data_IF_783377528872
#
_entry.id   IF_783377528872
#
_cell.length_a   1.000
_cell.length_b   1.000
_cell.length_c   1.000
_cell.angle_alpha   90.00
_cell.angle_beta   90.00
_cell.angle_gamma   90.00
#
_symmetry.space_group_name_H-M   'P 1'
#
loop_
_entity.id
_entity.type
_entity.pdbx_description
1 polymer ?
#
# COMPACT_ATOMS: atom_id res chain seq x y z
N UNK A 1 -11.39 -7.27 -17.28
CA UNK A 1 -11.57 -6.22 -15.92
C UNK A 1 -12.07 -6.52 -14.87
N UNK A 2 -13.51 -6.66 -14.98
CA UNK A 2 -14.64 -7.12 -14.36
C UNK A 2 -13.82 -8.42 -13.09
N UNK A 3 -13.84 -9.75 -13.92
CA UNK A 3 -13.12 -10.41 -13.25
C UNK A 3 -11.69 -10.21 -12.15
N UNK A 4 -11.04 -10.00 -13.39
CA UNK A 4 -9.81 -9.44 -12.38
C UNK A 4 -10.18 -8.73 -11.50
N UNK A 5 -11.12 -7.16 -10.60
CA UNK A 5 -11.68 -6.94 -9.64
C UNK A 5 -11.95 -8.16 -8.79
N UNK A 6 -12.94 -8.51 -9.41
CA UNK A 6 -13.64 -9.72 -8.39
C UNK A 6 -12.36 -10.74 -7.89
N UNK A 7 -11.99 -11.37 -8.52
CA UNK A 7 -10.46 -12.30 -8.33
C UNK A 7 -9.66 -11.58 -7.25
N UNK A 8 -9.06 -10.54 -7.61
CA UNK A 8 -8.16 -9.74 -6.93
C UNK A 8 -8.96 -9.30 -5.50
N UNK A 9 -10.46 -8.85 -5.45
CA UNK A 9 -11.12 -8.57 -4.41
C UNK A 9 -11.16 -9.84 -3.26
N UNK A 10 -10.87 -10.96 -3.82
CA UNK A 10 -11.13 -12.30 -2.63
C UNK A 10 -9.69 -12.33 -2.13
N UNK A 11 -8.63 -11.94 -3.18
CA UNK A 11 -7.56 -12.05 -2.75
C UNK A 11 -6.96 -11.16 -1.63
N UNK A 12 -7.42 -10.04 -1.42
CA UNK A 12 -7.65 -8.95 -0.78
C UNK A 12 -8.41 -9.65 1.11
N UNK A 13 -9.18 -9.99 1.01
CA UNK A 13 -10.31 -10.21 1.85
C UNK A 13 -9.60 -11.71 2.66
N UNK A 14 -8.41 -12.40 1.99
CA UNK A 14 -7.32 -13.42 2.58
C UNK A 14 -6.22 -12.83 2.61
N UNK A 15 -6.21 -11.87 3.77
CA UNK A 15 -4.16 -11.72 3.92
C UNK A 15 -3.79 -12.49 4.84
N UNK A 16 -4.20 -13.90 5.15
CA UNK A 16 -3.26 -15.13 4.92
C UNK A 16 -2.68 -15.57 3.98
N UNK A 17 -3.38 -15.11 3.03
CA UNK A 17 -2.77 -15.74 1.62
C UNK A 17 -1.47 -15.05 0.88
N UNK A 18 -1.67 -13.64 1.79
CA UNK A 18 -0.13 -12.79 1.34
C UNK A 18 0.90 -13.03 2.61
N UNK A 19 0.37 -13.46 3.31
CA UNK A 19 1.79 -14.34 4.48
C UNK A 19 2.59 -14.70 3.83
N UNK A 20 2.45 -15.63 3.43
CA UNK A 20 3.55 -16.48 2.46
C UNK A 20 4.17 -16.18 0.63
N UNK A 21 3.19 -14.81 1.02
CA UNK A 21 3.70 -13.80 -0.46
C UNK A 21 4.29 -13.07 -0.48
N UNK A 22 5.59 -12.92 0.69
CA UNK A 22 6.23 -11.84 1.03
C UNK A 22 7.78 -12.18 1.53
N UNK A 23 8.92 -11.80 0.91
CA UNK A 23 9.98 -11.88 1.40
C UNK A 23 10.69 -10.77 2.17
N UNK A 24 10.56 -10.84 3.53
CA UNK A 24 11.66 -10.35 4.64
C UNK A 24 13.08 -10.92 4.26
N UNK A 25 14.25 -9.81 4.39
CA UNK A 25 15.32 -9.84 4.17
C UNK A 25 15.78 -8.30 5.01
N UNK A 26 17.09 -9.15 5.80
CA UNK A 26 17.70 -7.36 6.41
C UNK A 26 19.26 -7.79 6.17
N UNK A 27 20.18 -6.57 5.58
CA UNK A 27 20.97 -6.28 5.50
C UNK A 27 21.50 -5.32 6.59
N UNK A 28 22.97 -6.05 6.78
CA UNK A 28 23.48 -4.97 7.58
C UNK A 28 25.29 -4.60 7.01
N UNK A 29 25.42 -3.23 6.83
CA UNK A 29 26.77 -3.14 6.16
C UNK A 29 27.05 -2.12 6.89
N UNK A 30 28.61 -1.67 6.80
CA UNK A 30 29.30 -0.81 7.11
C UNK A 30 28.58 0.19 6.41
N UNK A 31 28.20 1.77 7.17
CA UNK A 31 28.14 2.86 6.42
C UNK A 31 29.80 3.40 6.25
N UNK A 32 29.05 3.93 4.39
CA UNK A 32 30.33 3.99 3.46
C UNK A 32 31.36 5.07 4.61
N UNK A 33 32.40 5.03 4.53
CA UNK A 33 33.31 6.08 5.00
C UNK A 33 33.50 7.21 4.65
N UNK A 34 33.42 7.82 3.48
CA UNK A 34 32.81 9.25 2.97
C UNK A 34 31.88 9.45 3.95
N UNK A 35 30.60 8.93 4.00
CA UNK A 35 29.54 9.62 4.91
C UNK A 35 29.64 9.47 6.69
N UNK A 36 30.43 8.40 7.19
CA UNK A 36 30.84 7.96 8.59
C UNK A 36 31.58 9.30 8.58
N UNK A 37 33.46 9.89 7.70
CA UNK A 37 33.86 10.92 8.34
C UNK A 37 32.95 12.34 8.48
N UNK A 38 31.79 12.44 7.15
CA UNK A 38 31.25 13.69 7.51
C UNK A 38 30.71 13.64 8.67
N UNK A 39 29.44 12.57 8.88
CA UNK A 39 29.13 12.35 10.09
C UNK A 39 29.73 12.83 11.69
N UNK A 40 30.86 12.09 11.89
CA UNK A 40 31.90 11.79 13.18
C UNK A 40 32.40 13.67 12.94
N UNK A 41 32.44 14.38 11.61
CA UNK A 41 33.21 15.47 12.14
C UNK A 41 31.83 16.73 12.65
N UNK A 42 30.75 16.79 12.02
CA UNK A 42 29.62 17.20 12.97
C UNK A 42 28.24 16.48 13.07
N UNK A 43 27.88 15.74 14.67
CA UNK A 43 27.14 14.36 14.89
C UNK A 43 25.92 15.55 14.81
N UNK A 44 26.10 16.37 15.83
CA UNK A 44 25.04 17.66 16.07
C UNK A 44 24.32 17.70 15.01
N UNK A 45 24.35 17.65 13.93
CA UNK A 45 24.17 18.36 12.27
C UNK A 45 23.67 17.47 11.51
N UNK A 46 23.63 16.00 12.30
CA UNK A 46 23.17 14.79 11.05
C UNK A 46 22.45 15.30 10.08
N UNK A 47 21.55 15.94 10.40
CA UNK A 47 20.40 16.62 9.23
C UNK A 47 20.95 17.28 7.90
N UNK A 48 21.94 17.83 8.15
CA UNK A 48 22.59 18.20 6.69
C UNK A 48 22.90 17.02 5.98
N UNK A 49 23.33 16.26 6.36
CA UNK A 49 23.38 14.73 5.19
C UNK A 49 22.45 14.07 4.95
N UNK A 50 21.22 14.43 5.05
CA UNK A 50 20.06 13.45 4.40
C UNK A 50 20.49 13.51 2.90
N UNK A 51 20.47 14.50 2.20
CA UNK A 51 20.56 14.43 0.82
C UNK A 51 21.66 13.45 0.38
N UNK A 52 23.13 13.17 0.81
CA UNK A 52 24.03 12.05 0.83
C UNK A 52 23.38 11.01 0.98
N UNK A 53 22.95 10.75 1.95
CA UNK A 53 22.45 9.66 2.61
C UNK A 53 21.23 9.31 1.58
N UNK A 54 20.49 9.78 1.28
CA UNK A 54 19.05 9.85 0.18
C UNK A 54 19.98 8.96 -0.77
N UNK A 55 20.70 10.20 -1.46
CA UNK A 55 21.66 9.77 -2.84
C UNK A 55 22.60 8.19 -2.69
N UNK A 56 23.07 8.13 -1.70
CA UNK A 56 23.59 6.67 -1.00
C UNK A 56 22.79 5.49 -1.11
N UNK A 57 21.59 5.74 -0.64
CA UNK A 57 20.26 4.46 -0.84
C UNK A 57 19.99 4.65 -1.76
N UNK A 58 20.14 5.16 -3.02
CA UNK A 58 19.24 5.66 -4.13
C UNK A 58 19.94 4.92 -5.13
N UNK A 59 21.25 5.13 -4.61
CA UNK A 59 22.22 4.65 -5.72
C UNK A 59 22.67 3.07 -5.46
N UNK A 60 22.25 2.74 -3.92
CA UNK A 60 23.32 1.43 -3.66
C UNK A 60 21.99 0.18 -4.02
N UNK A 61 20.62 0.68 -3.21
CA UNK A 61 20.19 -0.30 -2.84
C UNK A 61 18.04 0.58 -3.93
N UNK A 62 19.01 1.27 -4.85
CA UNK A 62 17.04 2.04 -5.54
C UNK A 62 16.15 2.74 -5.03
N UNK A 63 16.27 2.84 -3.68
CA UNK A 63 15.37 3.78 -2.53
C UNK A 63 15.60 5.22 -2.85
N UNK A 64 14.66 5.79 -4.17
CA UNK A 64 14.15 6.99 -4.14
C UNK A 64 13.67 7.21 -3.82
N UNK A 65 11.73 7.06 -3.27
CA UNK A 65 10.81 7.77 -3.28
C UNK A 65 10.98 7.88 -1.42
N UNK A 66 11.61 8.50 -0.47
CA UNK A 66 11.64 9.11 0.83
C UNK A 66 10.46 9.47 1.39
N UNK A 67 9.52 8.79 2.32
CA UNK A 67 8.39 9.26 3.27
C UNK A 67 8.29 9.79 4.24
N UNK A 68 9.12 9.63 5.22
CA UNK A 68 9.91 10.26 6.33
C UNK A 68 11.38 9.80 6.85
N UNK A 69 11.74 11.00 7.13
CA UNK A 69 13.33 10.72 8.08
C UNK A 69 12.83 11.02 9.18
N UNK A 70 13.49 10.34 10.09
CA UNK A 70 13.51 10.79 11.94
C UNK A 70 15.26 10.60 12.42
N UNK A 71 15.76 11.21 13.14
CA UNK A 71 16.61 11.42 13.82
C UNK A 71 16.82 11.65 15.33
N UNK A 72 16.89 10.68 15.70
CA UNK A 72 17.83 10.15 17.20
C UNK A 72 19.07 11.09 17.70
N UNK A 73 18.77 11.76 18.04
CA UNK A 73 19.94 13.23 18.46
C UNK A 73 21.12 12.45 19.53
N UNK A 74 20.36 11.69 20.65
CA UNK A 74 21.28 11.16 21.36
C UNK A 74 22.13 9.53 21.08
N UNK A 75 21.63 9.13 20.24
CA UNK A 75 22.31 8.00 19.78
C UNK A 75 22.87 7.90 18.02
N UNK A 76 22.90 9.33 18.15
CA UNK A 76 23.36 9.78 16.36
C UNK A 76 22.90 8.03 15.44
N UNK A 77 21.10 8.20 15.32
CA UNK A 77 20.66 6.98 14.64
C UNK A 77 19.96 8.17 13.35
N UNK A 78 19.76 7.71 12.39
CA UNK A 78 19.18 8.63 11.48
C UNK A 78 18.17 7.30 10.76
N UNK A 79 16.86 7.32 10.60
CA UNK A 79 16.13 6.25 10.39
C UNK A 79 15.24 7.25 8.92
N UNK A 80 15.49 5.93 8.02
CA UNK A 80 14.51 6.35 6.83
C UNK A 80 13.33 5.16 6.27
N UNK A 81 12.38 6.26 5.75
CA UNK A 81 11.01 4.93 5.48
C UNK A 81 10.61 5.06 3.95
N UNK A 82 10.84 3.77 3.63
CA UNK A 82 10.61 3.77 1.98
C UNK A 82 9.71 2.99 1.76
N UNK A 83 8.64 3.45 0.98
CA UNK A 83 7.28 3.08 1.02
C UNK A 83 7.73 1.63 -0.50
N UNK A 84 7.64 0.56 -0.65
CA UNK A 84 7.50 0.07 -1.71
C UNK A 84 6.64 -0.58 -2.51
N UNK A 85 6.55 -1.32 -3.49
CA UNK A 85 5.81 -1.62 -3.92
C UNK A 85 4.93 -3.18 -3.16
N UNK A 86 4.11 -3.54 -2.84
CA UNK A 86 3.49 -4.39 -2.13
C UNK A 86 4.30 -4.64 -0.90
N UNK A 87 4.93 -3.44 -0.11
CA UNK A 87 6.14 -3.39 0.33
C UNK A 87 6.80 -2.40 1.19
N UNK A 88 7.99 -2.51 2.02
CA UNK A 88 8.75 -1.38 2.34
C UNK A 88 10.30 -1.77 2.64
N UNK A 89 10.73 -0.56 3.03
CA UNK A 89 12.40 -0.85 3.29
C UNK A 89 12.23 0.19 4.31
N UNK A 90 13.13 -0.18 5.45
CA UNK A 90 13.70 0.82 6.28
C UNK A 90 15.04 0.83 6.91
N UNK A 91 15.76 1.72 6.51
CA UNK A 91 17.24 2.32 6.67
C UNK A 91 17.17 2.94 7.88
N UNK A 92 18.04 2.45 8.69
CA UNK A 92 18.61 2.80 9.98
C UNK A 92 20.30 3.17 10.15
N UNK A 93 20.66 3.83 10.06
CA UNK A 93 22.14 4.51 9.81
C UNK A 93 22.49 4.96 11.78
N UNK A 94 22.70 4.13 12.38
CA UNK A 94 23.52 4.20 13.63
C UNK A 94 25.15 4.53 13.41
N UNK A 95 25.56 6.45 13.43
CA UNK A 95 26.57 6.31 13.19
C UNK A 95 27.89 6.40 14.40
N UNK A 96 26.91 5.96 15.37
CA UNK A 96 28.25 5.19 16.83
C UNK A 96 28.76 3.67 16.43
N UNK A 97 27.49 3.26 16.13
CA UNK A 97 28.62 1.64 15.40
C UNK A 97 29.34 1.50 14.03
N UNK A 98 28.82 2.46 13.46
CA UNK A 98 29.31 2.43 11.87
C UNK A 98 28.75 1.79 10.92
N UNK A 99 27.20 1.12 11.43
CA UNK A 99 26.22 0.45 10.95
C UNK A 99 25.10 0.86 10.01
N UNK A 100 24.91 0.81 8.69
CA UNK A 100 23.52 0.63 8.49
C UNK A 100 23.00 -0.91 8.12
N UNK A 101 21.95 -0.73 9.16
CA UNK A 101 20.66 -1.83 9.04
C UNK A 101 19.68 -1.33 7.97
N UNK A 102 19.22 -2.18 7.07
CA UNK A 102 18.56 -2.30 6.28
C UNK A 102 17.21 -3.61 6.23
N UNK A 103 16.24 -2.95 7.02
CA UNK A 103 14.77 -4.23 6.93
C UNK A 103 14.04 -3.67 5.42
N UNK A 104 13.50 -5.14 5.18
CA UNK A 104 12.99 -4.68 4.07
C UNK A 104 12.10 -6.11 3.52
N UNK A 105 10.56 -5.49 3.05
CA UNK A 105 9.18 -6.72 2.58
C UNK A 105 9.24 -6.34 1.49
N UNK A 106 9.19 -7.42 0.43
CA UNK A 106 8.52 -7.22 -0.62
C UNK A 106 7.72 -8.21 -0.88
N UNK A 107 6.99 -7.76 -1.47
CA UNK A 107 5.75 -8.62 -2.06
C UNK A 107 5.55 -9.22 -3.28
N UNK A 108 5.37 -10.66 -3.84
CA UNK A 108 4.81 -11.40 -4.66
C UNK A 108 3.59 -11.13 -5.66
N UNK A 109 3.22 -12.06 -5.89
CA UNK A 109 2.75 -11.74 -7.37
C UNK A 109 1.45 -11.36 -6.88
N UNK A 110 0.60 -11.94 -5.43
CA UNK A 110 -0.61 -11.70 -4.84
C UNK A 110 -0.49 -10.49 -4.68
N UNK A 111 0.47 -10.21 -3.64
CA UNK A 111 0.54 -8.55 -3.01
C UNK A 111 0.99 -7.40 -4.36
N UNK A 112 1.55 -7.77 -5.13
CA UNK A 112 1.03 -7.21 -6.39
C UNK A 112 -0.28 -6.90 -7.19
N UNK A 113 -0.94 -7.86 -7.30
CA UNK A 113 -2.39 -8.18 -7.47
C UNK A 113 -3.65 -7.24 -6.41
N UNK A 114 -2.80 -7.64 -5.16
CA UNK A 114 -3.76 -6.64 -4.24
C UNK A 114 -3.27 -4.77 -4.22
N UNK A 115 -2.11 -4.57 -4.60
CA UNK A 115 -1.81 -3.22 -4.75
C UNK A 115 -2.30 -2.32 -6.54
N UNK A 116 -2.24 -3.59 -7.44
CA UNK A 116 -2.75 -3.08 -8.65
C UNK A 116 -4.19 -2.99 -8.37
N UNK A 117 -5.55 -3.57 -7.75
CA UNK A 117 -6.60 -3.61 -7.14
C UNK A 117 -6.90 -2.48 -6.84
N UNK A 118 -5.85 -2.14 -5.54
CA UNK A 118 -5.59 -0.96 -5.28
C UNK A 118 -5.58 0.63 -5.53
N UNK A 119 -4.77 0.12 -6.95
CA UNK A 119 -3.73 1.85 -7.69
C UNK A 119 -2.96 2.06 -6.73
N UNK A 120 -2.33 1.60 -5.59
CA UNK A 120 -1.36 1.82 -4.93
C UNK A 120 0.18 1.07 -5.70
N UNK A 121 0.99 2.32 -5.60
CA UNK A 121 2.36 2.47 -6.33
C UNK A 121 2.31 1.70 -7.56
N UNK A 122 1.22 2.35 -8.27
CA UNK A 122 1.01 1.29 -10.03
C UNK A 122 1.12 2.61 -11.01
N UNK A 123 1.37 3.91 -10.46
CA UNK A 123 1.41 5.11 -11.91
C UNK A 123 0.14 5.34 -12.05
N UNK A 124 -0.11 6.53 -12.30
CA UNK A 124 -0.93 7.65 -13.01
C UNK A 124 -1.64 6.56 -14.03
N UNK A 125 -1.33 6.38 -14.86
CA UNK A 125 -2.13 5.28 -16.10
C UNK A 125 -2.97 4.29 -15.38
N UNK A 126 -2.26 3.62 -14.80
CA UNK A 126 -3.04 2.51 -13.87
C UNK A 126 -4.34 2.69 -13.42
N UNK A 127 -4.77 4.17 -12.46
CA UNK A 127 -5.38 4.83 -12.16
C UNK A 127 -6.10 4.63 -13.04
N UNK A 128 -6.06 5.75 -14.28
CA UNK A 128 -7.46 5.58 -15.50
C UNK A 128 -7.75 4.52 -15.80
N UNK A 129 -7.00 3.42 -16.00
CA UNK A 129 -7.67 1.80 -16.10
C UNK A 129 -8.74 1.43 -14.86
N UNK A 130 -8.04 1.83 -13.86
CA UNK A 130 -9.61 1.68 -12.56
C UNK A 130 -10.67 2.37 -12.67
N UNK A 131 -10.50 3.61 -13.18
CA UNK A 131 -11.29 4.62 -13.47
C UNK A 131 -12.46 4.35 -14.44
N UNK A 132 -11.75 4.18 -15.63
CA UNK A 132 -12.34 3.57 -17.09
C UNK A 132 -13.25 2.39 -16.34
N UNK A 133 -13.01 1.60 -16.24
CA UNK A 133 -13.33 0.01 -15.62
C UNK A 133 -14.62 0.34 -14.89
N UNK A 134 -14.22 1.14 -13.27
CA UNK A 134 -15.51 1.23 -12.70
C UNK A 134 -16.37 1.86 -13.50
N UNK A 135 -16.76 3.01 -14.81
CA UNK A 135 -17.24 3.79 -15.44
C UNK A 135 -17.76 2.68 -16.36
N UNK A 136 -17.02 1.91 -16.77
CA UNK A 136 -17.95 0.77 -17.83
C UNK A 136 -18.95 -0.43 -16.68
N UNK A 137 -18.18 -0.83 -16.22
CA UNK A 137 -19.01 -1.22 -14.62
C UNK A 137 -20.62 -1.22 -14.80
N UNK A 138 -20.37 0.27 -13.79
CA UNK A 138 -21.47 1.15 -13.73
C UNK A 138 -22.40 1.61 -14.61
N UNK A 139 -22.13 1.53 -16.09
CA UNK A 139 -23.20 1.34 -17.08
C UNK A 139 -23.54 0.68 -17.70
N UNK A 140 -23.00 -0.96 -17.62
CA UNK A 140 -23.06 -2.54 -17.73
C UNK A 140 -24.22 -2.83 -16.26
N UNK A 141 -23.92 -2.42 -15.25
CA UNK A 141 -25.08 -2.67 -14.42
C UNK A 141 -26.01 -1.45 -14.18
N UNK A 142 -25.92 -0.56 -15.13
CA UNK A 142 -27.38 0.00 -15.41
C UNK A 142 -28.08 0.14 -16.54
N UNK A 143 -27.56 -0.66 -17.33
CA UNK A 143 -28.31 -1.20 -18.94
C UNK A 143 -29.01 -2.73 -18.11
N UNK A 144 -28.14 -3.64 -17.47
CA UNK A 144 -28.77 -4.70 -17.23
C UNK A 144 -30.41 -4.28 -16.45
N UNK A 145 -29.99 -3.36 -14.86
CA UNK A 145 -31.54 -3.02 -14.64
C UNK A 145 -32.78 -1.75 -15.06
N UNK A 146 -32.33 -1.44 -16.48
CA UNK A 146 -32.97 -1.01 -17.69
C UNK A 146 -33.94 -1.92 -18.33
N UNK A 147 -33.32 -3.05 -18.35
CA UNK A 147 -33.68 -4.23 -19.01
C UNK A 147 -34.56 -5.09 -18.20
N UNK A 148 -34.23 -5.48 -17.08
CA UNK A 148 -34.92 -6.06 -16.41
C UNK A 148 -36.30 -5.50 -15.76
N UNK A 149 -36.18 -3.59 -15.86
CA UNK A 149 -37.77 -3.38 -15.40
C UNK A 149 -38.56 -3.17 -16.86
N UNK A 150 -37.96 -2.69 -17.75
CA UNK A 150 -38.78 -3.11 -19.37
C UNK A 150 -39.64 -4.48 -19.49
N UNK A 151 -39.01 -5.57 -19.08
CA UNK A 151 -39.31 -7.09 -18.68
C UNK A 151 -40.84 -6.82 -17.67
N UNK A 152 -42.28 -6.56 -18.09
CA UNK A 152 -43.20 -6.40 -17.23
C UNK A 152 -43.62 -7.81 -16.21
N UNK A 153 -43.30 -8.81 -16.80
CA UNK A 153 -43.22 -10.44 -16.24
C UNK A 153 -42.02 -10.45 -15.24
N UNK A 154 -40.71 -9.90 -15.07
CA UNK A 154 -39.79 -9.94 -13.97
C UNK A 154 -39.42 -8.36 -13.23
N UNK A 155 -40.34 -7.93 -13.72
CA UNK A 155 -40.11 -6.22 -13.16
C UNK A 155 -40.45 -6.31 -11.80
N UNK A 156 -41.47 -7.21 -10.87
CA UNK A 156 -41.26 -6.76 -9.43
C UNK A 156 -40.34 -7.82 -8.81
N UNK A 157 -39.50 -9.22 -9.18
CA UNK A 157 -38.68 -9.78 -9.09
C UNK A 157 -37.55 -9.23 -9.16
N UNK A 158 -37.40 -8.26 -9.60
CA UNK A 158 -36.33 -7.44 -10.65
C UNK A 158 -36.41 -6.44 -9.46
N UNK A 159 -37.53 -5.73 -9.12
CA UNK A 159 -37.48 -4.75 -8.12
C UNK A 159 -36.95 -5.48 -6.81
N UNK A 160 -37.16 -6.08 -6.24
CA UNK A 160 -37.31 -7.17 -5.12
C UNK A 160 -35.23 -7.21 -4.82
N UNK A 161 -34.87 -7.98 -6.24
CA UNK A 161 -33.20 -8.40 -6.11
C UNK A 161 -32.80 -6.99 -5.95
N UNK A 162 -33.14 -6.13 -6.61
CA UNK A 162 -32.18 -5.03 -6.52
C UNK A 162 -32.65 -4.42 -5.37
N UNK A 163 -33.04 -4.18 -4.62
CA UNK A 163 -33.59 -3.49 -3.26
C UNK A 163 -32.74 -4.04 -1.95
N UNK A 164 -33.12 -5.32 -2.18
CA UNK A 164 -32.31 -6.95 -1.31
C UNK A 164 -30.65 -6.84 -1.63
N UNK A 165 -30.40 -6.34 -3.02
CA UNK A 165 -28.74 -6.18 -3.13
C UNK A 165 -28.46 -5.15 -2.81
N UNK A 166 -29.15 -3.99 -2.65
CA UNK A 166 -28.61 -2.39 -1.95
C UNK A 166 -28.62 -2.86 -0.78
N UNK A 167 -29.54 -3.22 0.27
CA UNK A 167 -30.27 -3.47 1.55
C UNK A 167 -29.06 -4.57 2.25
N UNK A 168 -28.95 -5.45 1.96
CA UNK A 168 -27.60 -6.83 2.15
C UNK A 168 -26.43 -5.96 2.84
N UNK A 169 -25.55 -5.05 2.38
CA UNK A 169 -24.66 -4.43 2.68
C UNK A 169 -24.55 -3.70 3.65
N UNK A 170 -25.61 -2.87 4.12
CA UNK A 170 -26.05 -2.14 4.79
C UNK A 170 -26.61 -2.64 6.24
N UNK A 171 -27.48 -4.12 5.80
CA UNK A 171 -27.67 -4.75 7.24
C UNK A 171 -26.44 -5.09 7.16
N UNK A 172 -25.69 -6.01 6.59
CA UNK A 172 -24.76 -6.31 6.99
C UNK A 172 -23.41 -5.30 8.43
N UNK A 173 -23.17 -4.17 7.46
CA UNK A 173 -22.69 -3.24 7.84
C UNK A 173 -23.06 -3.02 9.59
N UNK A 174 -24.25 -2.43 9.73
CA UNK A 174 -25.04 -2.20 11.02
C UNK A 174 -25.37 -3.12 11.75
N UNK A 175 -25.20 -4.83 11.53
CA UNK A 175 -25.60 -5.34 12.48
C UNK A 175 -24.24 -5.91 13.06
N UNK A 176 -23.11 -6.41 12.80
CA UNK A 176 -22.15 -7.29 12.69
C UNK A 176 -20.56 -6.25 12.24
N UNK A 177 -20.45 -4.74 11.68
CA UNK A 177 -19.14 -4.60 11.42
C UNK A 177 -19.35 -3.80 13.12
N UNK A 178 -18.10 -3.95 13.87
CA UNK A 178 -18.28 -3.33 15.21
C UNK A 178 -18.37 -1.89 15.03
N UNK A 179 -18.43 -1.74 15.88
CA UNK A 179 -19.13 -0.02 15.99
C UNK A 179 -18.33 0.88 17.91
N UNK A 180 -17.92 1.84 17.72
CA UNK A 180 -17.08 2.17 18.94
C UNK A 180 -18.36 2.88 19.89
N UNK A 181 -19.23 2.45 21.03
CA UNK A 181 -20.01 2.48 21.74
C UNK A 181 -19.36 3.57 22.58
N UNK A 182 -20.07 4.67 23.34
CA UNK A 182 -20.07 5.34 23.90
C UNK A 182 -19.27 6.73 24.31
N UNK A 183 -18.80 6.83 22.40
CA UNK A 183 -18.14 8.22 22.21
C UNK A 183 -19.30 8.76 21.32
N UNK A 184 -19.56 9.88 21.55
CA UNK A 184 -20.44 11.18 20.82
C UNK A 184 -19.87 12.73 21.36
#
# INVERSE_FOLDING_TARGET
MLILFCVSGIVLNHVDWLKNDKNNGQISTPIPSALAAKANAQLSTLPTLYPEIEAYLAKQYALTNVKSIEWEKKDALVMLDYPLPAGFAYAELDFISGTLNLDYQTGGFLSLIGDLHKGRHSGEVWSWVIDISAVLMILFAITGMIILFQNRKKRLAGIWITVLGVATPLVIYLCWVPQIKGVS
#
